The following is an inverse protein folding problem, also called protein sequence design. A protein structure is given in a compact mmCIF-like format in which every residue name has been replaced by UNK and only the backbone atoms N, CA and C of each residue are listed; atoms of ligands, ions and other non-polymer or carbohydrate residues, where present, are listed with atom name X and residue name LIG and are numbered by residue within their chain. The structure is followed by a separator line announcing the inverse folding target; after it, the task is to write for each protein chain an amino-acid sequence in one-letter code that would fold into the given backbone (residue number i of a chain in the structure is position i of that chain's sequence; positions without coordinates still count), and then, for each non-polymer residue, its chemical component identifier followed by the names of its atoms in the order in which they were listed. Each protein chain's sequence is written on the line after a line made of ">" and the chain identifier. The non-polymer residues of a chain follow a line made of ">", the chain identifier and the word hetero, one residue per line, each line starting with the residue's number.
data_IF_315960369045
#
_entry.id   IF_315960369045
#
_cell.length_a   1.000
_cell.length_b   1.000
_cell.length_c   1.000
_cell.angle_alpha   90.00
_cell.angle_beta   90.00
_cell.angle_gamma   90.00
#
_symmetry.space_group_name_H-M   'P 1'
#
loop_
_entity.id
_entity.type
_entity.pdbx_description
1 polymer ?
#
# COMPACT_ATOMS: atom_id res chain seq x y z
N UNK A 1 7.93 14.41 16.46
CA UNK A 1 7.54 13.50 15.59
C UNK A 1 5.60 13.27 15.67
N UNK A 2 5.26 13.66 14.50
CA UNK A 2 3.79 13.61 14.74
C UNK A 2 2.78 12.33 14.62
N UNK A 3 2.36 11.90 15.80
CA UNK A 3 1.44 10.56 15.55
C UNK A 3 0.38 10.96 14.84
N UNK A 4 0.30 10.16 13.34
CA UNK A 4 -0.82 10.07 12.65
C UNK A 4 -1.41 9.28 13.19
N UNK A 5 -2.61 10.05 13.93
CA UNK A 5 -4.04 9.46 14.14
C UNK A 5 -4.64 8.79 13.36
N UNK A 6 -5.12 7.57 13.35
CA UNK A 6 -5.95 6.43 12.35
C UNK A 6 -7.04 7.43 12.01
N UNK A 7 -7.27 7.24 10.73
CA UNK A 7 -8.36 7.84 10.10
C UNK A 7 -9.82 6.78 10.81
N UNK A 8 -10.95 7.66 11.01
CA UNK A 8 -11.95 6.41 10.90
C UNK A 8 -12.22 5.14 10.32
N UNK A 9 -12.52 4.08 10.32
CA UNK A 9 -12.07 3.09 9.22
C UNK A 9 -13.41 3.48 7.89
N UNK A 10 -14.35 3.60 8.74
CA UNK A 10 -15.61 4.08 7.96
C UNK A 10 -15.25 5.32 6.71
N UNK A 11 -14.63 6.33 6.71
CA UNK A 11 -13.56 7.32 6.17
C UNK A 11 -13.10 6.53 5.10
N UNK A 12 -11.96 6.16 5.30
CA UNK A 12 -11.15 4.91 4.61
C UNK A 12 -12.09 4.48 3.44
N UNK A 13 -12.84 3.78 3.94
CA UNK A 13 -13.98 3.08 3.28
C UNK A 13 -14.59 3.54 2.50
N UNK A 14 -15.30 4.70 2.62
CA UNK A 14 -15.68 5.73 1.86
C UNK A 14 -14.98 6.26 0.49
N UNK A 15 -13.80 6.96 1.14
CA UNK A 15 -12.53 7.18 0.56
C UNK A 15 -12.06 6.03 -0.90
N UNK A 16 -12.02 4.90 -0.55
CA UNK A 16 -11.38 3.99 -1.50
C UNK A 16 -12.28 3.73 -2.41
N UNK A 17 -13.72 3.53 -1.91
CA UNK A 17 -14.96 3.30 -2.84
C UNK A 17 -15.33 4.00 -4.16
N UNK A 18 -14.81 5.68 -3.59
CA UNK A 18 -15.43 6.81 -4.48
C UNK A 18 -14.19 6.52 -5.67
N UNK A 19 -12.86 6.17 -5.24
CA UNK A 19 -11.14 6.45 -5.90
C UNK A 19 -12.00 4.99 -7.03
N UNK A 20 -12.31 3.89 -6.37
CA UNK A 20 -13.03 2.86 -7.18
C UNK A 20 -13.71 3.23 -8.13
N UNK A 21 -14.94 3.97 -8.32
CA UNK A 21 -15.76 4.38 -8.82
C UNK A 21 -15.16 5.00 -10.28
N UNK A 22 -14.42 5.56 -9.72
CA UNK A 22 -13.83 7.00 -10.40
C UNK A 22 -12.48 6.24 -11.49
N UNK A 23 -11.80 4.90 -11.03
CA UNK A 23 -11.12 4.63 -11.96
C UNK A 23 -11.56 3.51 -12.67
N UNK A 24 -12.88 2.89 -12.17
CA UNK A 24 -13.21 1.95 -13.19
C UNK A 24 -14.52 2.08 -13.83
N UNK A 25 -14.61 3.69 -14.03
CA UNK A 25 -15.58 4.53 -14.94
C UNK A 25 -15.20 3.77 -16.49
N UNK A 26 -16.85 3.88 -17.29
CA UNK A 26 -16.14 3.36 -18.49
C UNK A 26 -15.25 4.39 -19.92
N UNK A 27 -14.83 3.91 -20.41
CA UNK A 27 -13.78 4.67 -21.39
C UNK A 27 -13.13 5.71 -20.34
N UNK A 28 -12.14 5.08 -19.27
CA UNK A 28 -11.33 5.68 -18.85
C UNK A 28 -10.15 5.54 -19.83
N UNK A 29 -9.12 6.20 -20.04
CA UNK A 29 -7.73 5.64 -20.95
C UNK A 29 -7.01 5.67 -19.40
N UNK A 30 -5.93 4.61 -20.03
CA UNK A 30 -4.86 3.90 -20.03
C UNK A 30 -4.02 4.94 -19.40
N UNK A 31 -3.57 6.13 -19.36
CA UNK A 31 -2.77 6.84 -19.45
C UNK A 31 -3.59 7.39 -17.51
N UNK A 32 -5.03 7.56 -17.37
CA UNK A 32 -5.42 8.67 -16.51
C UNK A 32 -5.57 7.18 -15.47
N UNK A 33 -5.62 6.14 -15.17
CA UNK A 33 -5.81 4.64 -14.32
C UNK A 33 -3.96 5.09 -14.63
N UNK A 34 -3.00 4.98 -15.24
CA UNK A 34 -1.23 5.46 -14.95
C UNK A 34 -1.30 5.72 -13.89
N UNK A 35 -1.71 7.34 -14.01
CA UNK A 35 -1.65 8.41 -13.37
C UNK A 35 -2.20 8.29 -11.95
N UNK A 36 -3.21 8.06 -11.76
CA UNK A 36 -3.61 7.43 -10.66
C UNK A 36 -2.74 6.69 -9.61
N UNK A 37 -2.37 5.23 -10.52
CA UNK A 37 -1.71 4.21 -9.38
C UNK A 37 -0.42 5.02 -9.18
N UNK A 38 0.74 6.06 -10.20
CA UNK A 38 1.46 6.59 -9.76
C UNK A 38 1.56 7.98 -8.20
N UNK A 39 0.52 7.86 -8.73
CA UNK A 39 -0.33 9.30 -7.68
C UNK A 39 -0.43 7.95 -5.97
N UNK A 40 -0.55 7.42 -6.05
CA UNK A 40 -1.39 6.15 -4.67
C UNK A 40 0.05 5.60 -4.56
N UNK A 41 0.35 4.91 -5.85
CA UNK A 41 1.95 3.72 -4.90
C UNK A 41 3.65 4.63 -4.48
N UNK A 42 2.90 5.64 -4.36
CA UNK A 42 4.35 6.95 -3.93
C UNK A 42 4.51 6.33 -2.62
N UNK A 43 3.66 6.43 -1.54
CA UNK A 43 3.55 5.80 -0.19
C UNK A 43 3.37 4.44 0.35
N UNK A 44 2.93 3.66 -0.42
CA UNK A 44 2.80 2.38 -0.23
C UNK A 44 3.58 1.84 0.53
N UNK A 45 4.67 1.76 0.38
CA UNK A 45 5.56 1.02 1.22
C UNK A 45 5.93 1.27 2.93
N UNK A 46 5.89 2.53 2.94
CA UNK A 46 5.77 3.47 4.24
C UNK A 46 4.64 2.89 5.30
N UNK A 47 3.39 2.54 4.36
CA UNK A 47 2.56 1.83 5.31
C UNK A 47 2.40 0.43 5.77
N UNK A 48 3.40 -0.32 5.30
CA UNK A 48 3.67 -1.95 5.63
C UNK A 48 4.95 -1.50 7.31
N UNK A 49 6.09 -0.64 7.23
CA UNK A 49 6.83 -0.76 7.58
C UNK A 49 6.11 -0.32 8.99
N UNK A 50 5.49 0.71 9.33
CA UNK A 50 5.16 1.55 10.07
C UNK A 50 4.30 0.48 11.29
N UNK A 51 3.38 -0.39 11.13
CA UNK A 51 2.27 -1.36 11.31
C UNK A 51 2.89 -2.74 12.38
N UNK A 52 4.31 -3.04 11.94
CA UNK A 52 5.06 -4.00 12.50
C UNK A 52 6.15 -3.00 13.40
N UNK A 53 6.48 -3.94 14.48
CA UNK A 53 7.80 -3.10 14.98
C UNK A 53 9.04 -4.32 14.69
N UNK A 54 10.03 -3.57 14.68
CA UNK A 54 11.39 -4.08 14.07
C UNK A 54 11.57 -5.29 14.75
N UNK A 55 11.68 -5.07 16.01
CA UNK A 55 11.81 -6.35 16.99
C UNK A 55 11.05 -7.44 17.01
N UNK A 56 10.18 -7.76 16.10
CA UNK A 56 8.94 -8.65 15.75
C UNK A 56 9.08 -9.08 13.91
N UNK A 57 9.58 -8.56 13.13
CA UNK A 57 10.04 -8.52 12.40
C UNK A 57 10.27 -9.97 11.77
N UNK A 58 11.45 -10.44 12.31
CA UNK A 58 12.28 -11.85 11.97
C UNK A 58 11.30 -12.81 12.52
N UNK A 59 9.99 -12.36 13.16
CA UNK A 59 9.06 -14.16 13.71
C UNK A 59 7.75 -13.91 12.74
N UNK A 60 7.72 -13.04 11.99
CA UNK A 60 6.77 -12.52 11.18
C UNK A 60 6.46 -13.66 9.87
N UNK A 61 5.87 -14.10 9.35
CA UNK A 61 5.53 -14.72 7.85
C UNK A 61 4.96 -14.03 7.07
N UNK A 62 5.51 -13.05 5.88
CA UNK A 62 5.06 -12.50 4.64
C UNK A 62 4.21 -12.95 3.70
N UNK A 63 3.05 -12.63 3.41
CA UNK A 63 2.65 -13.49 1.99
C UNK A 63 2.72 -12.10 1.31
N UNK A 64 3.58 -11.76 -0.05
CA UNK A 64 3.65 -10.91 -0.93
C UNK A 64 2.79 -11.37 -2.33
N UNK A 65 1.55 -10.85 -2.34
CA UNK A 65 0.68 -11.31 -3.24
C UNK A 65 0.42 -10.45 -4.56
N UNK A 66 1.15 -11.34 -5.86
CA UNK A 66 1.25 -10.36 -7.13
C UNK A 66 2.35 -10.15 -7.13
N UNK A 67 3.58 -10.44 -6.16
CA UNK A 67 4.81 -9.92 -5.97
C UNK A 67 5.84 -9.25 -7.27
N UNK A 68 5.19 -9.59 -8.40
CA UNK A 68 5.75 -9.32 -9.77
C UNK A 68 7.39 -9.25 -9.80
N UNK A 69 8.01 -8.42 -9.74
CA UNK A 69 9.41 -8.77 -10.15
C UNK A 69 10.06 -9.05 -9.25
N UNK A 70 9.56 -9.25 -7.93
CA UNK A 70 10.10 -9.34 -6.26
C UNK A 70 11.03 -8.57 -5.40
N UNK A 71 10.66 -7.31 -6.04
CA UNK A 71 11.61 -5.61 -5.54
C UNK A 71 10.67 -5.75 -3.98
N UNK A 72 9.43 -6.08 -3.87
CA UNK A 72 9.17 -5.49 -2.55
C UNK A 72 10.19 -7.03 -1.62
N UNK A 73 9.51 -8.60 -1.63
CA UNK A 73 10.33 -9.22 -1.23
C UNK A 73 11.85 -8.62 -0.77
N UNK A 74 12.36 -8.61 -1.61
CA UNK A 74 13.89 -7.90 -1.26
C UNK A 74 14.11 -6.74 -0.60
N UNK A 75 12.98 -5.64 -0.20
CA UNK A 75 12.98 -4.61 0.44
C UNK A 75 12.76 -4.97 1.77
N UNK A 76 11.34 -5.76 1.33
CA UNK A 76 11.17 -6.43 2.90
C UNK A 76 12.18 -7.24 3.83
N UNK A 77 13.30 -8.04 3.21
CA UNK A 77 14.25 -8.71 3.78
C UNK A 77 15.41 -7.44 4.32
N UNK A 78 15.77 -7.01 3.55
CA UNK A 78 16.52 -5.55 4.13
C UNK A 78 16.26 -4.82 5.31
N UNK A 79 14.80 -5.11 5.63
CA UNK A 79 13.86 -3.95 7.13
C UNK A 79 13.93 -5.55 7.54
N UNK A 80 14.64 -6.72 7.60
CA UNK A 80 14.30 -7.82 8.84
C UNK A 80 13.32 -8.59 8.66
N UNK A 81 12.24 -8.31 7.83
CA UNK A 81 11.26 -9.49 7.72
C UNK A 81 12.20 -11.14 7.08
N UNK A 82 11.87 -12.15 7.48
CA UNK A 82 12.12 -13.08 7.30
C UNK A 82 11.15 -14.84 6.57
#
# INVERSE_FOLDING_TARGET
>A
MSIVKPEDDKAVEARIKKTNEALLRPGIKREEVTACYDKWAKTYDEDVLQRIPASSRTSCRVLDVAAGTGCMGQHLRREGFR
#
